data_IF_865851899317
#
_entry.id   IF_865851899317
#
_cell.length_a   1.000
_cell.length_b   1.000
_cell.length_c   1.000
_cell.angle_alpha   90.00
_cell.angle_beta   90.00
_cell.angle_gamma   90.00
#
_symmetry.space_group_name_H-M   'P 1'
#
loop_
_entity.id
_entity.type
_entity.pdbx_description
1 polymer ?
#
# COMPACT_ATOMS: atom_id res chain seq x y z
N UNK A 1 -14.11 20.57 6.07
CA UNK A 1 -13.20 21.42 5.46
C UNK A 1 -12.38 20.82 4.56
N UNK A 2 -13.07 20.98 3.44
CA UNK A 2 -11.60 20.88 1.91
C UNK A 2 -10.49 22.29 2.09
N UNK A 3 -9.33 21.52 2.61
CA UNK A 3 -7.90 22.26 1.83
C UNK A 3 -7.47 22.05 1.11
N UNK A 4 -7.70 22.58 -0.17
CA UNK A 4 -7.00 22.45 -1.54
C UNK A 4 -5.93 22.86 -1.29
N UNK A 5 -4.65 22.19 -1.37
CA UNK A 5 -3.22 22.50 -1.55
C UNK A 5 -3.09 21.94 -3.05
N UNK A 6 -2.56 23.05 -3.69
CA UNK A 6 -2.24 23.55 -5.16
C UNK A 6 -1.66 22.68 -5.61
N UNK A 7 -1.91 22.24 -7.07
CA UNK A 7 -0.74 21.61 -8.02
C UNK A 7 -0.05 20.12 -8.33
N UNK A 8 0.56 20.16 -6.70
CA UNK A 8 0.81 18.23 -7.16
C UNK A 8 0.21 17.34 -6.59
N UNK A 9 -1.04 17.47 -5.94
CA UNK A 9 -1.69 16.57 -6.00
C UNK A 9 -3.11 16.40 -6.46
N UNK A 10 -3.30 17.11 -7.56
CA UNK A 10 -4.23 16.87 -8.68
C UNK A 10 -3.71 15.87 -9.78
N UNK A 11 -2.64 15.70 -10.45
CA UNK A 11 -1.89 15.02 -11.01
C UNK A 11 -1.49 13.53 -10.45
N UNK A 12 -1.37 13.75 -8.74
CA UNK A 12 -1.28 12.53 -7.97
C UNK A 12 -2.46 11.83 -8.37
N UNK A 13 -3.54 12.67 -8.56
CA UNK A 13 -5.19 11.98 -8.10
C UNK A 13 -5.89 11.26 -9.45
N UNK A 14 -5.18 11.92 -10.68
CA UNK A 14 -5.49 11.75 -11.87
C UNK A 14 -4.47 10.62 -12.63
N UNK A 15 -3.77 10.66 -12.16
CA UNK A 15 -2.48 9.53 -12.38
C UNK A 15 -1.90 8.47 -11.82
N UNK A 16 -2.47 8.50 -10.73
CA UNK A 16 -1.78 7.58 -9.37
C UNK A 16 -0.41 8.06 -8.45
N UNK A 17 -0.01 7.61 -8.16
CA UNK A 17 1.32 7.06 -7.09
C UNK A 17 2.19 7.31 -8.75
N UNK A 18 1.99 6.20 -9.18
CA UNK A 18 2.98 5.72 -10.23
C UNK A 18 3.43 6.72 -11.66
N UNK A 19 2.13 7.48 -11.96
CA UNK A 19 1.93 8.27 -13.08
C UNK A 19 2.94 9.48 -12.63
N UNK A 20 2.96 9.93 -11.63
CA UNK A 20 3.19 10.74 -10.48
C UNK A 20 4.47 10.86 -10.87
N UNK A 21 5.39 9.70 -10.58
CA UNK A 21 6.55 9.32 -10.42
C UNK A 21 7.40 9.67 -11.60
N UNK A 22 6.46 9.06 -12.61
CA UNK A 22 7.03 8.86 -14.64
C UNK A 22 6.79 10.20 -14.89
N UNK A 23 5.44 11.19 -14.30
CA UNK A 23 5.86 12.71 -15.19
C UNK A 23 6.91 13.79 -14.11
N UNK A 24 7.24 13.36 -12.69
CA UNK A 24 8.38 14.12 -12.22
C UNK A 24 9.66 13.31 -12.88
N UNK A 25 9.99 11.93 -13.09
CA UNK A 25 11.03 11.79 -13.51
C UNK A 25 11.44 12.91 -14.82
N UNK A 26 9.89 12.90 -16.17
CA UNK A 26 10.22 13.21 -17.55
C UNK A 26 10.28 14.95 -17.03
N UNK A 27 9.82 15.59 -15.99
CA UNK A 27 9.87 17.09 -16.03
C UNK A 27 11.39 17.51 -15.61
N UNK A 28 12.00 16.78 -14.96
CA UNK A 28 13.66 16.78 -14.78
C UNK A 28 14.61 17.24 -15.89
N UNK A 29 14.10 16.47 -16.91
CA UNK A 29 15.31 16.01 -18.17
C UNK A 29 14.30 17.35 -19.18
N UNK A 30 15.01 18.16 -19.37
CA UNK A 30 14.63 19.45 -20.19
C UNK A 30 14.42 19.44 -21.72
N UNK A 31 14.58 18.23 -21.86
CA UNK A 31 14.83 17.84 -23.66
C UNK A 31 13.47 16.71 -23.78
N UNK A 32 12.64 16.93 -24.63
CA UNK A 32 11.67 16.63 -25.29
C UNK A 32 11.21 15.29 -24.17
N UNK A 33 10.01 15.30 -23.97
CA UNK A 33 9.06 14.45 -22.77
C UNK A 33 9.21 12.94 -23.66
N UNK A 34 9.67 12.14 -23.25
CA UNK A 34 10.02 10.38 -23.80
C UNK A 34 8.75 10.02 -23.04
N UNK A 35 7.88 9.97 -23.80
CA UNK A 35 6.48 9.32 -23.15
C UNK A 35 7.10 7.53 -23.16
N UNK A 36 7.66 7.26 -24.03
CA UNK A 36 8.32 5.54 -23.97
C UNK A 36 9.02 5.27 -22.97
N UNK A 37 9.10 6.00 -21.85
CA UNK A 37 9.89 5.23 -20.62
C UNK A 37 9.51 4.15 -20.37
N UNK A 38 10.26 2.74 -20.02
CA UNK A 38 9.93 1.76 -19.58
C UNK A 38 9.42 1.94 -18.04
N UNK A 39 8.10 0.83 -18.03
CA UNK A 39 7.54 0.96 -16.93
C UNK A 39 8.58 0.21 -15.61
N UNK A 40 8.10 0.72 -14.49
CA UNK A 40 8.68 -0.03 -13.36
C UNK A 40 8.18 -1.18 -12.77
N UNK A 41 8.89 -2.60 -12.76
CA UNK A 41 8.60 -3.57 -11.99
C UNK A 41 8.09 -3.30 -10.73
N UNK A 42 6.46 -3.18 -10.33
CA UNK A 42 6.84 -3.31 -8.62
C UNK A 42 5.94 -4.62 -8.08
N UNK A 43 6.79 -5.06 -6.72
CA UNK A 43 6.25 -5.92 -6.05
C UNK A 43 5.18 -5.79 -5.21
N UNK A 44 4.12 -5.67 -4.80
CA UNK A 44 3.45 -5.31 -3.64
C UNK A 44 2.33 -7.08 -3.21
N UNK A 45 2.00 -7.20 -2.19
CA UNK A 45 0.74 -7.81 -1.46
C UNK A 45 -0.47 -7.22 -1.72
N UNK A 46 -1.79 -7.95 -1.74
CA UNK A 46 -2.70 -7.08 -1.85
C UNK A 46 -3.80 -8.15 -0.67
N UNK A 47 -4.22 -7.34 0.26
CA UNK A 47 -5.46 -8.02 1.12
C UNK A 47 -6.69 -7.84 1.01
N UNK A 48 -7.66 -8.31 0.57
CA UNK A 48 -9.12 -8.07 0.31
C UNK A 48 -9.48 -8.74 2.42
N UNK A 49 -10.19 -7.64 3.12
CA UNK A 49 -11.07 -7.56 3.94
C UNK A 49 -12.23 -7.70 4.16
N UNK A 50 -13.12 -8.43 3.93
CA UNK A 50 -14.78 -8.67 3.48
C UNK A 50 -15.46 -8.80 5.12
N UNK A 51 -16.51 -7.75 4.91
CA UNK A 51 -17.89 -8.40 6.31
C UNK A 51 -18.52 -8.79 5.75
N UNK A 52 -18.52 -10.39 5.98
CA UNK A 52 -19.40 -10.83 5.93
C UNK A 52 -21.06 -11.10 6.79
N UNK A 53 -21.96 -11.42 5.47
CA UNK A 53 -23.32 -11.13 5.82
C UNK A 53 -23.73 -9.61 6.06
N UNK A 54 -22.95 -8.62 5.66
CA UNK A 54 -23.04 -7.08 5.42
C UNK A 54 -24.15 -6.58 5.23
N UNK A 55 -25.00 -6.80 4.42
CA UNK A 55 -26.55 -6.03 4.44
C UNK A 55 -27.52 -6.46 5.23
N UNK A 56 -27.14 -7.89 5.88
CA UNK A 56 -28.41 -8.21 7.13
C UNK A 56 -28.35 -7.56 8.24
N UNK A 57 -26.78 -6.50 8.75
CA UNK A 57 -25.72 -6.20 9.71
C UNK A 57 -26.63 -4.64 9.08
N UNK A 58 -26.35 -4.35 7.69
CA UNK A 58 -27.02 -2.79 7.60
C UNK A 58 -28.65 -2.48 7.90
N UNK A 59 -29.43 -3.69 7.44
CA UNK A 59 -30.71 -3.42 8.09
C UNK A 59 -30.70 -3.51 9.47
N UNK A 60 -30.25 -4.13 10.28
CA UNK A 60 -30.58 -4.65 11.73
C UNK A 60 -29.83 -3.63 12.20
N UNK A 61 -28.50 -2.70 12.24
CA UNK A 61 -27.83 -1.77 12.88
C UNK A 61 -28.27 -0.13 12.47
N UNK A 62 -28.74 -0.08 11.06
CA UNK A 62 -29.59 0.99 10.41
C UNK A 62 -28.38 2.21 10.43
N UNK A 63 -29.16 3.42 11.62
CA UNK A 63 -28.31 4.10 11.44
C UNK A 63 -26.68 4.29 12.33
N UNK A 64 -26.81 3.27 13.24
CA UNK A 64 -25.79 2.26 13.90
C UNK A 64 -24.54 1.98 13.36
N UNK A 65 -24.70 1.75 12.18
CA UNK A 65 -24.00 0.78 10.83
C UNK A 65 -22.70 1.55 10.75
N UNK A 66 -22.28 3.08 10.79
CA UNK A 66 -21.25 3.54 10.26
C UNK A 66 -20.37 4.07 11.59
N UNK A 67 -20.86 3.18 13.33
CA UNK A 67 -20.33 3.29 14.08
C UNK A 67 -19.60 1.92 14.36
N UNK A 68 -20.18 0.92 13.44
CA UNK A 68 -19.53 -0.03 13.49
C UNK A 68 -18.75 -0.56 12.93
N UNK A 69 -18.56 0.19 11.31
CA UNK A 69 -17.78 0.16 9.89
C UNK A 69 -16.23 0.62 10.50
N UNK A 70 -16.45 2.11 11.37
CA UNK A 70 -15.42 2.62 12.06
C UNK A 70 -14.76 1.95 13.09
N UNK A 71 -15.49 1.39 13.87
CA UNK A 71 -14.94 0.26 14.72
C UNK A 71 -13.93 -0.99 14.30
N UNK A 72 -14.48 -1.65 13.08
CA UNK A 72 -13.54 -2.28 12.64
C UNK A 72 -12.43 -1.70 11.64
N UNK A 73 -12.98 -0.80 11.12
CA UNK A 73 -11.68 0.09 10.52
C UNK A 73 -10.27 0.77 11.14
N UNK A 74 -10.78 1.14 12.27
CA UNK A 74 -9.77 1.29 13.02
C UNK A 74 -9.39 0.00 13.70
N UNK A 75 -9.41 -0.95 14.07
CA UNK A 75 -8.70 -2.36 14.38
C UNK A 75 -7.80 -2.76 12.79
N UNK A 76 -8.65 -2.88 11.76
CA UNK A 76 -7.94 -3.09 10.47
C UNK A 76 -6.71 -2.04 10.11
N UNK A 77 -6.74 -0.64 10.43
CA UNK A 77 -6.25 0.34 9.91
C UNK A 77 -4.84 0.16 11.10
N UNK A 78 -5.12 -0.30 12.39
CA UNK A 78 -4.07 -0.43 13.58
C UNK A 78 -3.16 -1.88 13.07
N UNK A 79 -3.32 -2.50 12.99
CA UNK A 79 -2.85 -4.11 12.76
C UNK A 79 -1.64 -3.39 11.26
N UNK A 80 -2.64 -2.98 9.90
CA UNK A 80 -2.02 -2.55 8.83
C UNK A 80 -0.75 -2.12 8.86
N UNK A 81 -1.00 -1.21 9.50
CA UNK A 81 0.40 0.18 9.76
C UNK A 81 1.19 -0.81 10.48
N UNK A 82 0.75 -1.21 11.98
CA UNK A 82 2.02 -1.61 12.37
C UNK A 82 2.31 -2.88 11.55
N UNK A 83 2.06 -3.59 10.77
CA UNK A 83 2.95 -4.51 10.19
C UNK A 83 3.44 -3.86 8.47
N UNK A 84 3.85 -2.41 8.62
CA UNK A 84 4.02 -1.57 7.24
C UNK A 84 3.24 -1.85 5.81
N UNK A 85 2.06 -2.31 6.15
CA UNK A 85 0.82 -2.14 5.14
C UNK A 85 0.34 -0.72 5.47
N UNK A 86 -0.61 -0.57 3.67
CA UNK A 86 -1.07 0.81 3.59
C UNK A 86 -2.59 0.34 3.29
N UNK A 87 -3.36 1.09 3.98
CA UNK A 87 -4.77 0.81 3.22
C UNK A 87 -5.03 1.59 1.78
N UNK A 88 -5.46 1.39 0.97
CA UNK A 88 -5.85 1.93 -0.13
C UNK A 88 -7.05 2.49 -0.75
N UNK A 89 -8.04 1.54 -0.07
CA UNK A 89 -9.74 1.84 -0.94
C UNK A 89 -10.24 0.70 0.73
N UNK A 90 -11.15 2.27 1.25
CA UNK A 90 -12.88 1.75 1.81
C UNK A 90 -14.02 0.99 0.58
N UNK A 91 -14.25 0.15 0.48
CA UNK A 91 -15.35 -0.20 -0.03
C UNK A 91 -16.80 -0.28 0.50
N UNK A 92 -16.66 0.16 2.01
CA UNK A 92 -18.16 0.23 2.40
C UNK A 92 -18.00 -0.93 3.51
N UNK A 93 -18.15 -1.96 2.82
CA UNK A 93 -18.18 -3.45 3.20
C UNK A 93 -16.79 -4.20 2.83
N UNK A 94 -15.91 -3.68 2.38
CA UNK A 94 -14.52 -4.20 2.58
C UNK A 94 -13.67 -3.70 2.40
N UNK A 95 -12.31 -3.94 2.48
CA UNK A 95 -10.98 -2.98 2.78
C UNK A 95 -9.87 -3.57 1.80
N UNK A 96 -9.66 -2.36 1.32
CA UNK A 96 -8.25 -3.09 0.44
C UNK A 96 -7.00 -2.71 1.07
N UNK A 97 -6.47 -3.70 1.35
CA UNK A 97 -5.03 -3.38 2.01
C UNK A 97 -3.84 -3.61 1.08
N UNK A 98 -2.37 -2.85 1.02
CA UNK A 98 -1.20 -3.17 0.11
C UNK A 98 -0.18 -3.32 1.06
N UNK A 99 0.43 -3.84 0.32
CA UNK A 99 2.06 -3.86 0.92
C UNK A 99 3.01 -3.42 -0.16
N UNK A 100 3.67 -2.39 -0.14
CA UNK A 100 4.51 -2.44 -1.51
C UNK A 100 5.82 -2.57 -1.01
N UNK A 101 6.94 -3.17 -1.70
CA UNK A 101 8.01 -3.57 -1.46
C UNK A 101 8.51 -2.37 -2.55
N UNK A 102 9.49 -1.52 -1.72
CA UNK A 102 9.88 -0.21 -2.05
C UNK A 102 11.09 -0.75 -2.33
N UNK A 103 11.98 -0.84 -3.17
CA UNK A 103 13.05 -0.66 -3.88
C UNK A 103 14.27 0.15 -3.71
N UNK A 104 15.00 0.18 -2.20
CA UNK A 104 15.84 1.07 -1.79
C UNK A 104 16.51 1.78 -2.73
N UNK A 105 16.29 3.17 -4.09
CA UNK A 105 17.65 3.22 -4.55
C UNK A 105 18.75 4.07 -4.30
N UNK A 106 19.50 3.25 -3.61
CA UNK A 106 20.75 3.81 -3.58
C UNK A 106 21.24 4.61 -4.83
N UNK A 107 21.09 5.57 -4.23
CA UNK A 107 21.41 7.10 -5.25
C UNK A 107 23.11 6.86 -5.76
N UNK A 108 23.08 6.50 -7.31
CA UNK A 108 24.00 5.60 -7.79
C UNK A 108 25.26 6.71 -8.12
N UNK A 109 26.02 8.34 -7.12
CA UNK A 109 26.63 8.64 -7.15
C UNK A 109 28.12 8.33 -6.56
N UNK A 110 27.83 7.69 -5.56
CA UNK A 110 28.94 6.43 -5.21
C UNK A 110 29.45 5.26 -5.28
N UNK A 111 28.94 4.40 -5.80
CA UNK A 111 28.69 3.15 -5.88
C UNK A 111 29.78 2.51 -7.70
N UNK A 112 29.54 3.59 -8.31
CA UNK A 112 30.58 3.62 -9.66
C UNK A 112 32.01 2.83 -9.43
N UNK A 113 32.78 2.97 -8.27
CA UNK A 113 34.28 3.08 -8.04
C UNK A 113 34.34 1.54 -7.25
N UNK A 114 33.46 0.54 -6.93
CA UNK A 114 33.05 -0.19 -6.15
C UNK A 114 32.42 -1.88 -7.27
N UNK A 115 32.23 -1.80 -8.00
CA UNK A 115 31.62 -2.77 -8.74
C UNK A 115 32.48 -4.11 -8.72
N UNK A 116 32.12 -4.69 -7.98
CA UNK A 116 32.38 -6.17 -7.56
C UNK A 116 31.59 -7.28 -9.04
N UNK A 117 32.34 -8.25 -9.49
CA UNK A 117 31.31 -8.74 -10.67
C UNK A 117 30.42 -10.07 -10.26
N UNK A 118 29.75 -10.33 -9.06
CA UNK A 118 28.61 -10.94 -8.24
C UNK A 118 27.69 -10.49 -8.40
N UNK A 119 26.65 -10.16 -9.52
CA UNK A 119 25.00 -10.01 -9.34
C UNK A 119 24.12 -10.81 -8.68
N UNK A 120 24.40 -12.39 -8.01
CA UNK A 120 24.18 -12.86 -7.71
C UNK A 120 23.28 -12.40 -5.96
N UNK A 121 24.36 -11.85 -5.64
CA UNK A 121 24.17 -11.69 -3.60
C UNK A 121 22.78 -10.86 -3.87
N UNK A 122 22.91 -9.12 -4.82
CA UNK A 122 21.87 -8.53 -4.55
C UNK A 122 20.31 -9.16 -4.80
N UNK A 123 20.22 -10.13 -5.83
CA UNK A 123 18.94 -11.04 -6.39
C UNK A 123 18.36 -11.90 -5.30
N UNK A 124 19.46 -12.47 -4.92
CA UNK A 124 18.78 -13.13 -3.20
C UNK A 124 18.34 -12.20 -1.95
N UNK A 125 19.15 -11.15 -1.78
CA UNK A 125 18.39 -10.14 -0.97
C UNK A 125 17.05 -9.58 -1.31
N UNK A 126 16.72 -9.18 -2.91
CA UNK A 126 15.75 -8.82 -2.99
C UNK A 126 14.61 -9.94 -3.16
N UNK A 127 15.19 -10.93 -3.16
CA UNK A 127 13.97 -11.88 -2.98
C UNK A 127 13.61 -12.06 -1.44
N UNK A 128 14.61 -12.40 -1.00
CA UNK A 128 14.13 -12.26 0.81
C UNK A 128 13.94 -11.44 1.41
N UNK A 129 13.54 -9.92 1.22
CA UNK A 129 13.05 -8.73 1.17
C UNK A 129 11.37 -9.09 0.89
N UNK A 130 11.19 -9.36 -0.45
CA UNK A 130 9.93 -9.64 -0.68
C UNK A 130 9.19 -10.93 0.12
N UNK A 131 9.59 -11.82 0.20
CA UNK A 131 9.27 -12.70 1.33
C UNK A 131 8.76 -12.14 2.43
N UNK A 132 9.78 -11.26 3.15
CA UNK A 132 9.62 -10.62 4.52
C UNK A 132 8.17 -9.69 4.53
N UNK A 133 8.13 -9.18 3.34
CA UNK A 133 6.39 -8.35 3.37
C UNK A 133 5.26 -9.55 3.12
N UNK A 134 5.35 -10.70 2.43
CA UNK A 134 4.43 -11.24 2.52
C UNK A 134 4.13 -12.00 3.69
N UNK A 135 5.34 -12.17 4.62
CA UNK A 135 4.77 -12.78 5.98
C UNK A 135 4.63 -11.44 7.16
N UNK A 136 4.94 -10.56 6.55
CA UNK A 136 4.28 -9.27 7.58
C UNK A 136 2.51 -8.81 6.93
N UNK A 137 2.66 -9.16 5.53
CA UNK A 137 1.23 -9.23 5.68
C UNK A 137 0.32 -10.39 5.70
N UNK A 138 1.08 -11.35 5.75
CA UNK A 138 -0.20 -12.35 6.40
C UNK A 138 0.18 -12.32 7.92
N UNK A 139 1.35 -12.10 8.69
CA UNK A 139 0.68 -11.78 10.24
C UNK A 139 -0.48 -10.64 10.42
N UNK A 140 0.02 -9.59 9.73
CA UNK A 140 -1.10 -8.70 10.13
C UNK A 140 -2.56 -9.08 9.71
N UNK A 141 -3.02 -10.15 8.80
CA UNK A 141 -4.31 -10.31 8.18
C UNK A 141 -4.71 -11.21 9.62
N UNK A 142 -3.85 -12.00 10.71
CA UNK A 142 -4.24 -12.87 11.30
C UNK A 142 -3.56 -12.01 12.58
N UNK A 143 -3.40 -11.18 12.66
CA UNK A 143 -3.26 -10.37 13.99
C UNK A 143 -4.65 -9.72 14.23
N UNK A 144 -5.06 -8.93 12.96
CA UNK A 144 -6.46 -8.04 12.52
C UNK A 144 -7.71 -9.31 12.98
N UNK A 145 -7.53 -10.65 12.22
CA UNK A 145 -8.57 -11.33 12.72
C UNK A 145 -8.79 -12.08 14.26
N UNK A 146 -7.60 -11.93 14.81
CA UNK A 146 -7.70 -12.77 16.38
C UNK A 146 -7.82 -11.21 17.03
N UNK A 147 -7.97 -10.02 16.87
CA UNK A 147 -8.28 -8.48 17.56
C UNK A 147 -9.61 -8.50 16.94
N UNK A 148 -10.55 -8.93 15.90
CA UNK A 148 -11.60 -8.55 15.37
C UNK A 148 -12.28 -9.79 16.47
N UNK A 149 -12.00 -10.68 16.83
CA UNK A 149 -12.32 -12.09 17.20
C UNK A 149 -12.77 -12.15 18.94
N UNK A 150 -11.44 -11.12 19.38
CA UNK A 150 -11.79 -10.48 20.81
C UNK A 150 -12.84 -9.40 20.88
N UNK A 151 -12.99 -8.30 20.42
CA UNK A 151 -13.71 -7.58 20.89
C UNK A 151 -15.16 -7.90 20.24
N UNK A 152 -15.99 -9.22 19.58
CA UNK A 152 -17.29 -9.46 19.37
C UNK A 152 -17.47 -10.31 20.32
N UNK A 153 -16.63 -11.03 21.46
CA UNK A 153 -16.90 -11.77 22.73
C UNK A 153 -17.07 -11.18 24.08
N UNK A 154 -17.80 -9.76 23.71
CA UNK A 154 -17.88 -8.77 25.11
C UNK A 154 -19.55 -8.67 24.65
#
# INVERSE_FOLDING_TARGET
MFIIYSNKRIILKCFGEAGAKIISKNINEQERVNLLINGEIVYSVFSFCDIRNFTEITEVLKEKIMIFINLIAEIIHECCDFYGGTINKNIGDAFLLVWKYQKKEYSNKKMNMFKSPNNNYDEYSEKENINRICDLAFLSTVQTLIKLRKVGRI
#
